data_IF_693165189702
#
_entry.id   IF_693165189702
#
_cell.length_a   1.000
_cell.length_b   1.000
_cell.length_c   1.000
_cell.angle_alpha   90.00
_cell.angle_beta   90.00
_cell.angle_gamma   90.00
#
_symmetry.space_group_name_H-M   'P 1'
#
loop_
_entity.id
_entity.type
_entity.pdbx_description
1 polymer ?
#
# COMPACT_ATOMS: atom_id res chain seq x y z
N UNK A 1 3.31 0.60 -14.25
CA UNK A 1 2.19 -0.22 -13.10
C UNK A 1 1.46 0.46 -12.54
N UNK A 2 0.22 0.45 -11.95
CA UNK A 2 -0.40 1.31 -11.51
C UNK A 2 -0.27 0.54 -10.45
N UNK A 3 0.42 1.01 -9.41
CA UNK A 3 0.98 0.67 -7.93
C UNK A 3 -0.69 0.55 -7.19
N UNK A 4 -1.38 0.95 -7.15
CA UNK A 4 -3.09 1.41 -6.48
C UNK A 4 -3.93 0.01 -7.32
N UNK A 5 -3.66 -0.36 -8.51
CA UNK A 5 -4.31 -1.90 -8.81
C UNK A 5 -3.49 -2.94 -8.29
N UNK A 6 -2.51 -2.75 -8.33
CA UNK A 6 -1.57 -3.95 -7.26
C UNK A 6 -2.51 -4.19 -5.80
N UNK A 7 -1.94 -3.18 -5.70
CA UNK A 7 -2.58 -3.23 -4.12
C UNK A 7 -3.59 -3.29 -3.76
N UNK A 8 -4.57 -3.16 -4.73
CA UNK A 8 -6.27 -3.72 -4.41
C UNK A 8 -6.35 -5.37 -4.78
N UNK A 9 -5.95 -5.23 -5.99
CA UNK A 9 -6.19 -6.73 -6.01
C UNK A 9 -5.03 -7.78 -5.31
N UNK A 10 -3.80 -7.58 -4.50
CA UNK A 10 -3.30 -7.90 -3.40
C UNK A 10 -4.24 -8.31 -2.57
N UNK A 11 -5.19 -6.97 -1.79
CA UNK A 11 -5.34 -7.28 -0.70
C UNK A 11 -6.98 -7.95 -1.00
N UNK A 12 -7.44 -8.11 -1.96
CA UNK A 12 -8.44 -9.00 -2.48
C UNK A 12 -7.84 -10.53 -2.43
N UNK A 13 -7.15 -10.81 -3.24
CA UNK A 13 -6.27 -12.37 -3.06
C UNK A 13 -5.75 -12.71 -1.76
N UNK A 14 -5.17 -11.90 -0.76
CA UNK A 14 -4.91 -12.44 0.55
C UNK A 14 -5.78 -12.16 1.77
N UNK A 15 -7.19 -11.85 0.87
CA UNK A 15 -8.54 -11.25 1.88
C UNK A 15 -8.55 -10.24 3.20
N UNK A 16 -7.68 -9.43 2.62
CA UNK A 16 -7.58 -8.66 3.43
C UNK A 16 -7.70 -7.07 3.29
N UNK A 17 -8.01 -6.12 4.21
CA UNK A 17 -9.01 -5.15 3.99
C UNK A 17 -7.94 -3.69 4.23
N UNK A 18 -7.97 -2.60 3.69
CA UNK A 18 -7.54 -1.35 3.74
C UNK A 18 -7.29 -0.93 4.85
N UNK A 19 -7.54 -1.21 5.78
CA UNK A 19 -7.09 -1.12 7.42
C UNK A 19 -6.41 -1.64 7.94
N UNK A 20 -6.16 -3.07 7.35
CA UNK A 20 -5.04 -3.97 7.97
C UNK A 20 -3.71 -3.71 7.13
N UNK A 21 -3.27 -3.36 5.92
CA UNK A 21 -2.36 -2.77 5.21
C UNK A 21 -2.17 -1.24 5.98
N UNK A 22 -3.11 -0.67 6.71
CA UNK A 22 -2.84 0.87 6.89
C UNK A 22 -2.13 0.22 8.20
N UNK A 23 -2.82 -0.45 9.10
CA UNK A 23 -2.03 -1.10 10.28
C UNK A 23 -0.72 -1.46 9.94
N UNK A 24 -0.69 -2.37 9.05
CA UNK A 24 0.82 -3.28 8.73
C UNK A 24 1.76 -2.24 8.21
N UNK A 25 1.10 -0.89 7.60
CA UNK A 25 2.20 0.03 7.01
C UNK A 25 2.11 1.02 7.79
N UNK A 26 1.83 1.29 9.40
CA UNK A 26 2.26 1.93 10.66
C UNK A 26 1.37 3.63 9.83
N UNK A 27 0.03 3.63 9.21
CA UNK A 27 -0.52 4.85 8.43
C UNK A 27 -1.71 4.60 8.73
N UNK A 28 -2.56 5.67 8.59
CA UNK A 28 -3.84 5.84 8.79
C UNK A 28 -4.49 5.13 7.84
N UNK A 29 -5.64 4.62 7.52
CA UNK A 29 -6.60 3.84 6.83
C UNK A 29 -6.88 4.89 6.11
N UNK A 30 -7.34 5.76 6.14
CA UNK A 30 -7.84 7.19 5.28
C UNK A 30 -6.43 7.47 4.29
N UNK A 31 -5.19 7.37 4.83
CA UNK A 31 -3.63 7.33 4.08
C UNK A 31 -3.85 6.26 2.69
N UNK A 32 -4.57 5.32 3.29
CA UNK A 32 -4.23 4.27 2.02
C UNK A 32 -5.60 4.04 0.96
N UNK A 33 -6.48 4.94 1.69
CA UNK A 33 -7.92 5.08 1.19
C UNK A 33 -7.40 6.66 -0.21
N UNK A 34 -6.41 7.22 0.23
CA UNK A 34 -5.91 8.19 -0.29
C UNK A 34 -4.84 8.09 -1.10
N UNK A 35 -3.78 7.08 -1.04
CA UNK A 35 -3.25 6.66 -1.73
C UNK A 35 -3.99 5.83 -2.78
N UNK A 36 -5.50 5.28 -2.98
CA UNK A 36 -5.88 3.98 -4.11
C UNK A 36 -6.79 4.96 -4.65
N UNK A 37 -7.00 5.76 -3.89
CA UNK A 37 -8.01 7.51 -4.56
C UNK A 37 -6.89 8.06 -5.54
N UNK A 38 -5.49 8.11 -5.99
CA UNK A 38 -4.78 8.71 -6.71
C UNK A 38 -4.78 9.93 -6.16
N UNK A 39 -5.44 10.54 -4.87
CA UNK A 39 -5.74 11.55 -4.52
C UNK A 39 -4.56 13.05 -3.89
N UNK A 40 -4.01 11.70 -3.78
CA UNK A 40 -2.77 12.79 -2.96
C UNK A 40 -1.28 11.92 -4.26
N UNK A 41 -0.46 13.17 -3.83
CA UNK A 41 0.92 12.99 -4.29
C UNK A 41 1.44 12.18 -3.33
N UNK A 42 2.22 10.45 -4.11
CA UNK A 42 3.07 10.04 -2.87
C UNK A 42 4.09 10.58 -1.99
N UNK A 43 4.30 9.68 -0.80
CA UNK A 43 4.48 10.48 -0.10
C UNK A 43 5.61 11.32 0.10
N UNK A 44 6.64 11.83 0.79
CA UNK A 44 7.46 12.49 0.55
C UNK A 44 9.03 11.53 0.29
N UNK A 45 10.16 11.45 0.15
CA UNK A 45 10.91 10.60 -0.60
C UNK A 45 11.48 10.23 0.60
N UNK A 46 11.41 10.24 1.92
CA UNK A 46 11.81 10.46 3.10
C UNK A 46 10.91 9.15 3.93
N UNK A 47 10.18 8.52 3.16
CA UNK A 47 8.87 7.85 3.54
C UNK A 47 8.96 6.24 2.73
N UNK A 48 10.07 6.19 2.27
CA UNK A 48 10.14 4.54 1.83
C UNK A 48 9.75 3.61 2.11
N UNK A 49 9.80 3.71 3.92
CA UNK A 49 9.57 2.80 4.48
C UNK A 49 8.54 1.92 4.37
N UNK A 50 6.86 2.88 4.34
CA UNK A 50 5.88 2.38 3.87
C UNK A 50 6.04 1.67 2.76
N UNK A 51 6.62 2.06 1.66
CA UNK A 51 6.32 1.08 0.44
C UNK A 51 6.69 -0.59 1.11
N UNK A 52 8.18 -0.46 1.51
CA UNK A 52 8.80 -1.63 1.79
C UNK A 52 7.63 -2.24 2.41
N UNK A 53 6.47 -1.79 4.18
CA UNK A 53 6.25 -2.43 4.68
C UNK A 53 5.14 -3.06 3.87
N UNK A 54 4.50 -2.43 3.15
CA UNK A 54 3.30 -2.64 2.46
C UNK A 54 3.60 -3.64 1.64
N UNK A 55 5.29 -3.77 0.92
CA UNK A 55 4.95 -4.46 0.06
C UNK A 55 5.47 -6.27 0.68
N UNK A 56 5.95 -6.23 1.51
CA UNK A 56 6.63 -6.95 2.98
C UNK A 56 4.74 -7.84 3.31
N UNK A 57 3.88 -6.96 3.61
CA UNK A 57 2.71 -7.01 4.02
C UNK A 57 2.04 -7.84 2.54
N UNK A 58 1.92 -7.76 1.23
CA UNK A 58 0.99 -7.82 0.54
C UNK A 58 2.20 -8.93 -0.43
N UNK A 59 2.96 -9.55 0.16
CA UNK A 59 3.37 -10.48 -0.48
C UNK A 59 4.60 -10.48 -1.84
N UNK A 60 4.72 -8.69 -1.69
CA UNK A 60 5.05 -8.75 -3.30
C UNK A 60 6.26 -8.72 -3.30
N UNK A 61 6.86 -9.78 -4.36
CA UNK A 61 8.47 -10.00 -4.46
C UNK A 61 9.16 -8.39 -4.83
N UNK A 62 10.64 -7.85 -3.88
CA UNK A 62 11.21 -6.66 -3.98
C UNK A 62 11.14 -6.70 -5.44
N UNK A 63 11.29 -5.65 -6.20
CA UNK A 63 11.32 -5.21 -7.63
C UNK A 63 9.60 -5.14 -8.21
N UNK A 64 8.68 -5.04 -7.71
CA UNK A 64 7.39 -5.30 -8.42
C UNK A 64 6.77 -3.38 -7.74
N UNK A 65 6.95 -2.64 -6.73
CA UNK A 65 6.74 -1.36 -6.31
C UNK A 65 7.39 -0.34 -6.67
#
# INVERSE_FOLDING_TARGET
MDVCLVIKQRLEQLGFEQKDLAAAAEVTESYISQLLTRKKLPPAPDRTDIYEKMGKFLKLSSGKL
#
